data_IF_696292929669
#
_entry.id   IF_696292929669
#
_cell.length_a   1.000
_cell.length_b   1.000
_cell.length_c   1.000
_cell.angle_alpha   90.00
_cell.angle_beta   90.00
_cell.angle_gamma   90.00
#
_symmetry.space_group_name_H-M   'P 1'
#
loop_
_entity.id
_entity.type
_entity.pdbx_description
1 polymer ?
#
# COMPACT_ATOMS: atom_id res chain seq x y z
N UNK A 1 -0.08 -60.58 7.05
CA UNK A 1 1.10 -59.56 6.35
C UNK A 1 0.93 -58.07 5.97
N UNK A 2 1.32 -57.20 7.16
CA UNK A 2 0.05 -55.94 6.37
C UNK A 2 1.65 -54.88 5.81
N UNK A 3 1.18 -54.63 4.41
CA UNK A 3 2.36 -53.76 3.87
C UNK A 3 1.91 -52.21 4.16
N UNK A 4 2.69 -52.00 4.77
CA UNK A 4 2.78 -49.90 5.28
C UNK A 4 3.48 -49.55 3.88
N UNK A 5 2.38 -48.66 3.33
CA UNK A 5 2.73 -47.79 2.13
C UNK A 5 3.04 -46.71 3.27
N UNK A 6 4.21 -45.95 2.58
CA UNK A 6 4.75 -44.57 3.34
C UNK A 6 4.44 -43.57 2.17
N UNK A 7 3.86 -42.32 2.33
CA UNK A 7 3.15 -41.51 1.38
C UNK A 7 4.41 -40.61 1.77
N UNK A 8 5.24 -40.37 0.61
CA UNK A 8 6.28 -39.48 0.36
C UNK A 8 5.89 -37.95 -0.19
N UNK A 9 5.31 -37.25 0.92
CA UNK A 9 4.67 -35.84 0.68
C UNK A 9 5.87 -34.82 -0.04
N UNK A 10 6.09 -34.78 -1.48
CA UNK A 10 6.83 -33.63 -2.05
C UNK A 10 6.70 -32.39 -1.42
N UNK A 11 7.19 -31.78 -0.35
CA UNK A 11 6.49 -30.22 -0.65
C UNK A 11 7.49 -29.50 -1.46
N UNK A 12 6.63 -29.19 -2.83
CA UNK A 12 7.97 -28.57 -3.92
C UNK A 12 7.57 -26.91 -3.04
N UNK A 13 8.80 -26.50 -2.06
CA UNK A 13 8.80 -25.08 -2.28
C UNK A 13 9.13 -24.52 -3.41
N UNK A 14 8.12 -23.74 -3.99
CA UNK A 14 7.95 -22.83 -5.20
C UNK A 14 9.06 -21.34 -4.85
N UNK A 15 10.25 -21.52 -5.11
CA UNK A 15 11.04 -20.61 -5.10
C UNK A 15 10.07 -19.26 -5.87
N UNK A 16 9.85 -18.36 -4.78
CA UNK A 16 8.99 -16.98 -5.96
C UNK A 16 10.43 -16.23 -6.41
N UNK A 17 10.79 -15.77 -7.25
CA UNK A 17 11.33 -14.57 -7.93
C UNK A 17 11.96 -13.83 -6.48
N UNK A 18 13.30 -13.69 -5.86
CA UNK A 18 13.61 -12.70 -5.12
C UNK A 18 13.60 -11.11 -5.91
N UNK A 19 12.13 -10.75 -6.44
CA UNK A 19 12.27 -9.52 -7.11
C UNK A 19 12.55 -8.28 -5.56
N UNK A 20 13.96 -7.83 -6.58
CA UNK A 20 14.58 -6.55 -5.85
C UNK A 20 13.48 -6.40 -5.17
N UNK A 21 13.61 -6.08 -3.45
CA UNK A 21 12.65 -5.66 -3.14
C UNK A 21 13.23 -4.31 -2.90
N UNK A 22 12.87 -2.86 -2.89
CA UNK A 22 13.14 -1.75 -2.75
C UNK A 22 13.79 -1.49 -0.88
N UNK A 23 14.69 -0.97 -0.99
CA UNK A 23 15.10 -1.18 0.67
C UNK A 23 14.26 -0.38 1.52
N UNK A 24 13.01 0.52 1.13
CA UNK A 24 12.27 0.69 1.33
C UNK A 24 10.82 -0.12 2.49
N UNK A 25 11.34 -1.65 1.88
CA UNK A 25 10.29 -2.69 2.37
C UNK A 25 9.09 -2.66 1.93
N UNK A 26 7.80 -3.30 1.93
CA UNK A 26 6.72 -3.28 1.91
C UNK A 26 5.66 -2.06 1.50
N UNK A 27 4.81 -2.08 0.62
CA UNK A 27 4.16 -0.99 0.91
C UNK A 27 3.13 -0.85 2.02
N UNK A 28 2.52 0.57 3.26
CA UNK A 28 2.18 -0.26 4.21
C UNK A 28 0.67 -0.34 3.96
N UNK A 29 -0.18 -1.42 4.60
CA UNK A 29 -1.27 -1.81 4.55
C UNK A 29 -1.96 -0.90 4.69
N UNK A 30 -3.37 -0.51 3.78
CA UNK A 30 -3.95 0.71 3.90
C UNK A 30 -4.87 0.11 4.89
N UNK A 31 -5.82 1.43 5.73
CA UNK A 31 -6.81 1.05 6.51
C UNK A 31 -8.28 0.03 6.70
N UNK A 32 -8.53 -0.50 7.13
CA UNK A 32 -10.00 -1.58 6.46
C UNK A 32 -10.79 -0.38 6.94
N UNK A 33 -11.49 0.20 5.97
CA UNK A 33 -12.46 0.87 5.96
C UNK A 33 -14.14 0.11 5.32
N UNK A 34 -15.12 0.78 6.62
CA UNK A 34 -16.19 -0.10 6.84
C UNK A 34 -16.64 0.39 5.28
N UNK A 35 -17.83 -0.88 4.89
CA UNK A 35 -18.40 -0.73 3.60
C UNK A 35 -19.76 0.27 4.15
N UNK A 36 -20.74 0.72 2.89
CA UNK A 36 -21.59 1.85 3.40
C UNK A 36 -23.01 0.43 3.76
N UNK A 37 -22.69 -0.70 3.33
CA UNK A 37 -23.74 -1.54 3.63
C UNK A 37 -23.50 -1.56 5.13
N UNK A 38 -22.36 -2.19 5.86
CA UNK A 38 -21.96 -2.14 7.24
C UNK A 38 -22.51 -0.94 7.74
N UNK A 39 -22.33 0.29 7.37
CA UNK A 39 -22.28 1.57 7.50
C UNK A 39 -23.81 1.66 8.11
N UNK A 40 -24.93 1.30 7.31
CA UNK A 40 -26.02 1.27 7.29
C UNK A 40 -26.95 0.52 8.45
N UNK A 41 -26.08 -0.70 8.97
CA UNK A 41 -26.86 -1.91 9.39
C UNK A 41 -26.33 -1.23 11.64
N UNK A 42 -25.59 -0.58 10.92
CA UNK A 42 -24.79 -0.24 12.68
C UNK A 42 -25.87 0.88 13.29
N UNK A 43 -26.13 0.96 14.41
CA UNK A 43 -26.66 1.96 15.39
C UNK A 43 -25.89 3.22 14.90
N UNK A 44 -26.58 4.36 15.41
CA UNK A 44 -26.32 5.76 15.50
C UNK A 44 -24.51 6.11 15.77
N UNK A 45 -24.60 5.49 17.07
CA UNK A 45 -23.81 5.52 18.13
C UNK A 45 -22.50 4.89 17.67
N UNK A 46 -22.55 3.71 16.73
CA UNK A 46 -21.71 3.23 16.77
C UNK A 46 -21.19 3.45 15.12
N UNK A 47 -22.07 3.56 14.15
CA UNK A 47 -21.71 4.07 12.87
C UNK A 47 -21.05 5.86 13.20
N UNK A 48 -21.09 6.43 13.98
CA UNK A 48 -20.03 7.80 14.25
C UNK A 48 -19.15 7.14 15.00
N UNK A 49 -18.60 6.01 15.68
CA UNK A 49 -17.54 6.30 15.87
C UNK A 49 -16.85 5.16 14.76
N UNK A 50 -17.40 4.26 14.16
CA UNK A 50 -16.93 3.76 12.96
C UNK A 50 -16.29 4.95 11.91
N UNK A 51 -17.18 5.66 11.81
CA UNK A 51 -16.45 7.26 11.06
C UNK A 51 -15.58 7.76 11.09
N UNK A 52 -15.45 8.08 12.89
CA UNK A 52 -14.29 8.61 13.49
C UNK A 52 -12.71 8.05 13.34
N UNK A 53 -13.40 7.00 13.77
CA UNK A 53 -11.85 5.58 13.51
C UNK A 53 -11.62 5.81 12.60
N UNK A 54 -12.32 5.34 11.44
CA UNK A 54 -11.66 5.57 9.72
C UNK A 54 -11.16 6.95 9.80
N UNK A 55 -11.95 7.79 9.68
CA UNK A 55 -10.91 9.11 9.77
C UNK A 55 -9.47 9.37 9.87
N UNK A 56 -9.43 8.76 11.65
CA UNK A 56 -7.90 8.41 12.08
C UNK A 56 -7.27 7.51 11.51
N UNK A 57 -7.81 6.52 11.65
CA UNK A 57 -7.02 5.67 10.31
C UNK A 57 -6.56 5.58 9.45
N UNK A 58 -7.32 6.66 8.50
CA UNK A 58 -6.58 6.96 6.99
C UNK A 58 -5.63 7.98 7.10
N UNK A 59 -6.02 9.08 8.17
CA UNK A 59 -5.23 10.40 8.25
C UNK A 59 -3.78 9.78 8.88
N UNK A 60 -3.80 8.66 9.72
CA UNK A 60 -2.37 8.32 10.63
C UNK A 60 -1.96 7.35 9.55
N UNK A 61 -2.31 6.93 8.57
CA UNK A 61 -1.68 5.99 7.34
C UNK A 61 -1.16 6.53 6.50
N UNK A 62 -1.71 7.63 6.12
CA UNK A 62 -1.28 8.97 5.00
C UNK A 62 -0.33 9.57 5.84
N UNK A 63 -0.38 10.26 6.73
CA UNK A 63 0.95 11.18 7.38
C UNK A 63 1.78 10.40 8.05
N UNK A 64 1.80 9.28 7.86
CA UNK A 64 3.00 8.49 8.67
C UNK A 64 3.38 7.41 7.59
N UNK A 65 2.99 5.98 7.37
CA UNK A 65 3.29 5.07 7.09
C UNK A 65 3.39 5.35 5.34
N UNK A 66 2.36 5.81 4.99
CA UNK A 66 2.69 6.17 2.96
C UNK A 66 3.71 7.27 3.14
N UNK A 67 3.54 7.99 3.67
CA UNK A 67 4.44 9.32 3.33
C UNK A 67 5.76 9.24 3.40
N UNK A 68 6.17 8.30 4.81
CA UNK A 68 7.49 7.34 5.07
C UNK A 68 7.94 6.58 3.99
N UNK A 69 7.12 5.61 3.79
CA UNK A 69 7.57 4.88 2.32
C UNK A 69 7.67 5.58 0.91
N UNK A 70 6.64 6.63 0.68
CA UNK A 70 7.13 7.21 -0.65
C UNK A 70 8.38 8.09 -0.49
N UNK A 71 8.73 8.70 0.26
CA UNK A 71 10.21 9.41 0.93
C UNK A 71 10.94 8.39 0.63
N UNK A 72 10.76 7.20 0.93
CA UNK A 72 12.30 6.69 1.05
C UNK A 72 12.54 5.94 -0.68
N UNK A 73 11.26 5.78 -1.31
CA UNK A 73 11.72 5.39 -2.86
C UNK A 73 11.77 6.60 -3.26
N UNK A 74 11.27 7.82 -3.09
CA UNK A 74 12.28 9.07 -3.72
C UNK A 74 13.99 9.02 -3.45
N UNK A 75 14.21 8.44 -2.30
CA UNK A 75 15.26 8.74 -1.88
C UNK A 75 16.21 7.42 -2.24
N UNK A 76 16.07 6.43 -2.51
CA UNK A 76 16.40 5.02 -3.27
C UNK A 76 16.44 5.09 -4.56
N UNK A 77 15.73 5.64 -5.65
CA UNK A 77 15.18 6.10 -6.79
C UNK A 77 16.68 7.29 -7.19
N UNK A 78 16.93 8.40 -6.26
CA UNK A 78 17.81 9.47 -6.25
C UNK A 78 19.43 8.92 -6.28
N UNK A 79 19.71 7.80 -4.86
CA UNK A 79 20.42 7.25 -5.04
C UNK A 79 20.86 6.45 -6.27
N UNK A 80 19.73 5.02 -6.57
CA UNK A 80 20.20 4.47 -8.07
C UNK A 80 20.58 5.53 -9.39
N UNK A 81 19.76 6.89 -9.24
CA UNK A 81 19.94 7.39 -10.11
C UNK A 81 21.60 8.28 -10.37
N UNK A 82 21.92 8.22 -9.08
CA UNK A 82 23.62 8.77 -8.95
C UNK A 82 24.83 7.56 -9.05
N UNK A 83 24.32 6.36 -8.84
CA UNK A 83 25.02 5.32 -9.20
C UNK A 83 25.29 5.19 -10.78
N UNK A 84 23.86 5.11 -11.05
CA UNK A 84 24.02 4.88 -12.93
C UNK A 84 24.74 5.81 -13.62
N UNK A 85 24.36 6.88 -13.30
CA UNK A 85 25.53 7.75 -13.97
C UNK A 85 26.99 8.10 -13.95
N UNK A 86 27.41 7.40 -12.55
CA UNK A 86 28.98 7.39 -12.46
C UNK A 86 29.24 5.72 -12.98
N UNK A 87 28.15 4.70 -13.20
CA UNK A 87 28.78 3.65 -13.83
C UNK A 87 28.53 4.22 -15.33
N UNK A 88 27.95 4.65 -16.23
CA UNK A 88 28.11 5.52 -17.56
C UNK A 88 29.06 6.19 -17.41
N UNK A 89 29.91 7.24 -16.37
CA UNK A 89 30.72 8.20 -16.94
C UNK A 89 31.96 7.11 -17.02
N UNK A 90 32.30 5.61 -16.72
CA UNK A 90 33.56 5.10 -17.24
C UNK A 90 33.94 5.32 -18.54
N UNK A 91 35.29 5.03 -18.40
CA UNK A 91 36.23 4.87 -19.35
C UNK A 91 35.68 3.19 -20.24
N UNK A 92 35.33 2.05 -19.60
CA UNK A 92 33.96 1.30 -20.27
C UNK A 92 33.18 0.92 -19.54
N UNK A 93 32.03 1.59 -20.04
CA UNK A 93 30.61 1.30 -19.29
C UNK A 93 30.00 -0.27 -19.40
N UNK A 94 29.48 0.05 -17.53
CA UNK A 94 29.46 -1.14 -17.17
C UNK A 94 28.13 -1.41 -17.75
N UNK A 95 27.46 -1.83 -18.86
CA UNK A 95 26.00 -1.67 -19.63
C UNK A 95 25.21 -3.14 -18.07
N UNK A 96 25.53 -4.28 -18.19
CA UNK A 96 24.83 -4.84 -17.57
C UNK A 96 24.70 -4.51 -15.89
N UNK A 97 25.55 -3.25 -15.79
CA UNK A 97 25.50 -2.53 -14.10
C UNK A 97 24.25 -1.74 -14.29
N UNK A 98 24.29 -0.73 -15.38
CA UNK A 98 23.50 0.24 -15.79
C UNK A 98 22.09 -0.31 -16.16
N UNK A 99 21.46 -1.66 -16.99
CA UNK A 99 20.61 -2.31 -17.05
C UNK A 99 20.01 -2.85 -15.91
N UNK A 100 20.86 -3.02 -15.15
CA UNK A 100 20.09 -3.57 -13.65
C UNK A 100 19.56 -2.28 -12.64
N UNK A 101 20.07 -1.14 -12.79
CA UNK A 101 19.98 0.38 -12.56
C UNK A 101 18.85 0.89 -12.67
N UNK A 102 18.83 0.54 -13.99
CA UNK A 102 17.51 1.20 -15.19
C UNK A 102 16.51 0.58 -14.56
N UNK A 103 16.18 -0.71 -14.38
CA UNK A 103 15.22 -1.76 -13.54
C UNK A 103 14.87 -1.40 -12.09
N UNK A 104 15.99 -0.97 -11.59
CA UNK A 104 15.28 -0.62 -10.06
C UNK A 104 14.86 0.39 -10.16
N UNK A 105 15.10 1.70 -11.02
CA UNK A 105 14.61 2.58 -10.89
C UNK A 105 12.94 2.94 -11.50
N UNK A 106 12.18 1.72 -12.65
CA UNK A 106 11.50 1.41 -13.06
C UNK A 106 10.71 0.77 -12.12
N UNK A 107 11.30 0.09 -11.09
CA UNK A 107 10.23 -0.83 -10.10
C UNK A 107 10.01 0.01 -9.13
N UNK A 108 10.90 1.35 -8.78
CA UNK A 108 10.39 2.29 -7.67
C UNK A 108 9.61 2.81 -8.21
N UNK A 109 9.41 3.34 -9.45
CA UNK A 109 8.21 4.15 -9.76
C UNK A 109 7.20 3.46 -10.25
N UNK A 110 6.96 2.75 -10.38
CA UNK A 110 6.06 1.40 -10.40
C UNK A 110 5.13 1.21 -9.21
N UNK A 111 6.43 0.97 -7.65
CA UNK A 111 6.05 1.22 -6.61
C UNK A 111 5.13 2.13 -5.86
N UNK A 112 5.73 3.70 -6.48
CA UNK A 112 5.31 4.90 -6.28
C UNK A 112 3.66 4.85 -6.86
N UNK A 113 3.56 4.83 -7.25
CA UNK A 113 2.40 4.80 -8.92
C UNK A 113 0.93 3.79 -8.34
N UNK A 114 1.49 2.54 -7.50
CA UNK A 114 0.66 1.95 -6.47
C UNK A 114 0.42 2.13 -5.54
N UNK A 115 1.40 3.11 -4.88
CA UNK A 115 1.12 3.64 -3.84
C UNK A 115 0.26 4.95 -4.04
N UNK A 116 0.21 5.52 -4.94
CA UNK A 116 -1.06 6.74 -5.32
C UNK A 116 -2.48 6.06 -5.94
N UNK A 117 -2.55 5.12 -6.43
CA UNK A 117 -3.80 4.25 -6.72
C UNK A 117 -4.23 3.87 -5.64
N UNK A 118 -3.61 3.00 -4.64
CA UNK A 118 -4.41 2.82 -3.01
C UNK A 118 -4.53 3.70 -2.30
N UNK A 119 -3.69 4.85 -2.35
CA UNK A 119 -4.21 6.31 -1.56
C UNK A 119 -5.76 6.65 -2.33
N UNK A 120 -5.85 7.12 -3.27
CA UNK A 120 -6.98 7.35 -3.91
C UNK A 120 -8.26 6.18 -3.79
N UNK A 121 -8.06 5.37 -4.00
CA UNK A 121 -8.96 4.33 -3.25
C UNK A 121 -9.68 4.46 -1.80
N UNK A 122 -8.68 4.54 -0.97
CA UNK A 122 -8.85 4.52 0.55
C UNK A 122 -9.03 5.65 0.85
N UNK A 123 -9.29 6.70 0.14
CA UNK A 123 -9.33 8.28 0.08
C UNK A 123 -11.42 8.42 -0.49
N UNK A 124 -11.20 7.54 -1.09
CA UNK A 124 -12.53 7.46 -1.92
C UNK A 124 -13.80 6.80 -1.43
N UNK A 125 -12.86 5.33 -0.62
CA UNK A 125 -14.00 4.75 -0.03
C UNK A 125 -14.27 5.11 1.99
N UNK A 126 -13.43 6.30 2.43
CA UNK A 126 -13.81 7.25 3.04
C UNK A 126 -15.04 8.27 2.73
N UNK A 127 -14.62 9.21 2.11
CA UNK A 127 -15.67 9.88 0.83
C UNK A 127 -17.07 8.92 1.08
N UNK A 128 -17.57 7.86 0.57
CA UNK A 128 -18.11 7.06 0.39
C UNK A 128 -19.01 6.96 1.84
N UNK A 129 -18.13 6.64 2.49
CA UNK A 129 -18.37 5.79 3.96
C UNK A 129 -19.00 7.64 4.88
N UNK A 130 -18.20 8.85 4.52
CA UNK A 130 -18.50 10.00 5.06
C UNK A 130 -20.23 10.57 4.95
N UNK A 131 -20.16 10.38 3.60
CA UNK A 131 -21.74 10.83 2.12
C UNK A 131 -22.54 9.76 2.88
N UNK A 132 -22.36 8.44 3.16
CA UNK A 132 -23.56 7.73 3.35
C UNK A 132 -23.69 7.71 5.50
N UNK A 133 -23.05 8.17 6.04
CA UNK A 133 -23.49 8.39 7.30
C UNK A 133 -24.01 9.76 7.46
N UNK A 134 -23.24 10.72 6.58
CA UNK A 134 -24.34 12.15 6.67
C UNK A 134 -25.69 12.08 5.88
N UNK A 135 -25.95 11.13 5.61
CA UNK A 135 -27.28 10.87 4.51
C UNK A 135 -28.21 10.71 5.59
N UNK A 136 -27.66 9.68 6.49
CA UNK A 136 -28.69 9.22 7.45
C UNK A 136 -29.55 9.99 8.18
N UNK A 137 -31.12 9.62 8.71
CA UNK A 137 -31.48 10.51 9.39
C UNK A 137 -31.44 10.74 10.92
N UNK A 138 -30.80 9.66 11.64
CA UNK A 138 -30.98 9.40 12.99
C UNK A 138 -29.27 9.18 13.23
N UNK A 139 -28.73 10.14 12.43
CA UNK A 139 -27.41 10.18 13.53
C UNK A 139 -26.95 11.86 13.49
N UNK A 140 -26.01 12.33 14.61
CA UNK A 140 -25.62 13.63 14.84
C UNK A 140 -25.22 14.13 13.48
N UNK A 141 -25.40 15.40 13.72
CA UNK A 141 -24.99 15.58 11.87
C UNK A 141 -23.97 17.02 12.21
N UNK A 142 -23.43 17.05 13.46
CA UNK A 142 -22.33 18.00 13.87
C UNK A 142 -21.26 17.98 13.25
N UNK A 143 -20.86 16.58 13.19
CA UNK A 143 -19.35 15.90 12.18
C UNK A 143 -19.48 15.59 10.68
N UNK A 144 -20.71 16.75 9.86
CA UNK A 144 -20.66 16.29 8.71
C UNK A 144 -20.48 17.68 7.95
N UNK A 145 -19.74 18.11 7.01
CA UNK A 145 -19.45 19.15 6.45
C UNK A 145 -20.83 19.92 6.44
N UNK A 146 -20.74 20.96 6.51
CA UNK A 146 -21.80 22.00 6.65
C UNK A 146 -22.10 22.43 4.71
N UNK A 147 -23.04 22.45 4.19
CA UNK A 147 -23.68 22.72 2.61
C UNK A 147 -23.82 24.23 2.67
#
# INVERSE_FOLDING_TARGET
MLKKLALAAVISVAAAPAWAQSSCGGEPIPPAIPSVAELGQMAPAAALKAKHQAFVDVTTWQKSGLKDYRSCLEADESQIKRDRANAASLSKPDQDKIKRLDGQIADDEKANQRSADTEEHVVNDFHALSTAFCARSDVDKSSCPKT
#
